data_IF_971490142407
#
_entry.id   IF_971490142407
#
_cell.length_a   1.000
_cell.length_b   1.000
_cell.length_c   1.000
_cell.angle_alpha   90.00
_cell.angle_beta   90.00
_cell.angle_gamma   90.00
#
_symmetry.space_group_name_H-M   'P 1'
#
loop_
_entity.id
_entity.type
_entity.pdbx_description
1 polymer ?
#
# COMPACT_ATOMS: atom_id res chain seq x y z
N UNK A 1 -45.02 -69.40 -9.25
CA UNK A 1 -43.95 -70.88 -8.64
C UNK A 1 -43.19 -71.47 -10.06
N UNK A 2 -42.64 -70.79 -10.46
CA UNK A 2 -41.45 -72.01 -11.93
C UNK A 2 -40.19 -71.45 -11.95
N UNK A 3 -39.30 -71.78 -11.01
CA UNK A 3 -37.74 -72.17 -11.44
C UNK A 3 -36.91 -71.48 -12.39
N UNK A 4 -36.14 -71.21 -11.68
CA UNK A 4 -34.82 -70.79 -11.74
C UNK A 4 -33.82 -72.11 -12.02
N UNK A 5 -33.07 -71.64 -13.35
CA UNK A 5 -32.10 -72.60 -13.83
C UNK A 5 -30.79 -71.82 -13.91
N UNK A 6 -30.22 -71.31 -13.16
CA UNK A 6 -28.32 -71.32 -12.98
C UNK A 6 -27.53 -72.18 -14.36
N UNK A 7 -27.25 -71.34 -15.46
CA UNK A 7 -25.62 -71.99 -15.83
C UNK A 7 -24.59 -71.18 -16.30
N UNK A 8 -23.51 -71.34 -15.40
CA UNK A 8 -22.33 -70.58 -15.53
C UNK A 8 -21.53 -69.96 -16.47
N UNK A 9 -20.79 -68.63 -15.65
CA UNK A 9 -19.58 -68.38 -16.89
C UNK A 9 -19.53 -67.86 -17.62
N UNK A 10 -18.82 -66.33 -18.03
CA UNK A 10 -17.40 -65.85 -18.53
C UNK A 10 -17.55 -64.58 -17.98
N UNK A 11 -16.01 -64.45 -17.73
CA UNK A 11 -15.13 -63.32 -16.48
C UNK A 11 -14.69 -62.46 -17.98
N UNK A 12 -15.26 -61.08 -17.53
CA UNK A 12 -14.87 -59.93 -18.29
C UNK A 12 -15.30 -58.65 -17.30
N UNK A 13 -13.92 -58.74 -16.40
CA UNK A 13 -13.41 -57.38 -15.63
C UNK A 13 -13.32 -56.29 -16.42
N UNK A 14 -14.26 -55.35 -17.44
CA UNK A 14 -13.49 -54.31 -17.43
C UNK A 14 -13.92 -53.45 -16.47
N UNK A 15 -12.37 -53.23 -15.87
CA UNK A 15 -12.03 -51.67 -15.05
C UNK A 15 -12.76 -50.63 -16.14
N UNK A 16 -13.31 -50.10 -16.50
CA UNK A 16 -12.79 -48.73 -16.53
C UNK A 16 -12.29 -47.75 -15.55
N UNK A 17 -10.82 -47.90 -15.99
CA UNK A 17 -9.78 -47.03 -15.21
C UNK A 17 -10.29 -45.39 -15.59
N UNK A 18 -11.33 -44.78 -15.15
CA UNK A 18 -11.38 -43.29 -15.43
C UNK A 18 -10.31 -42.63 -14.98
N UNK A 19 -9.58 -42.60 -16.06
CA UNK A 19 -8.32 -41.53 -15.93
C UNK A 19 -8.68 -40.22 -15.46
N UNK A 20 -8.25 -40.43 -14.27
CA UNK A 20 -7.89 -38.71 -13.66
C UNK A 20 -7.15 -38.33 -14.66
N UNK A 21 -7.54 -36.82 -14.83
CA UNK A 21 -6.86 -36.10 -15.80
C UNK A 21 -6.46 -34.65 -14.90
N UNK A 22 -4.62 -35.51 -14.24
CA UNK A 22 -4.78 -33.97 -13.50
C UNK A 22 -4.13 -33.02 -14.34
N UNK A 23 -5.06 -32.46 -13.90
CA UNK A 23 -4.54 -30.92 -14.79
C UNK A 23 -3.41 -30.65 -13.75
N UNK A 24 -2.45 -30.24 -14.82
CA UNK A 24 -0.88 -29.88 -14.10
C UNK A 24 -1.12 -28.62 -13.55
N UNK A 25 -0.77 -28.91 -12.04
CA UNK A 25 -0.71 -27.66 -11.14
C UNK A 25 0.43 -26.77 -12.15
N UNK A 26 -0.34 -25.57 -12.10
CA UNK A 26 0.87 -24.41 -12.43
C UNK A 26 1.60 -24.07 -11.05
N UNK A 27 2.73 -24.36 -11.02
CA UNK A 27 3.71 -23.93 -9.59
C UNK A 27 4.23 -23.00 -10.35
N UNK A 28 4.45 -22.45 -11.38
CA UNK A 28 5.49 -21.09 -11.63
C UNK A 28 4.46 -20.06 -12.56
N UNK A 29 4.90 -18.33 -11.87
CA UNK A 29 4.79 -17.44 -12.88
C UNK A 29 5.49 -16.46 -13.13
N UNK A 30 5.37 -15.66 -13.77
CA UNK A 30 6.43 -14.56 -14.59
C UNK A 30 5.84 -13.18 -14.42
N UNK A 31 6.40 -12.50 -13.01
CA UNK A 31 6.50 -10.74 -12.99
C UNK A 31 7.00 -9.68 -14.07
N UNK A 32 6.32 -9.03 -14.90
CA UNK A 32 7.09 -8.24 -15.69
C UNK A 32 7.04 -6.61 -15.27
N UNK A 33 7.74 -6.06 -15.15
CA UNK A 33 7.31 -4.63 -14.63
C UNK A 33 7.90 -3.53 -16.08
N UNK A 34 7.06 -2.64 -16.22
CA UNK A 34 7.06 -1.81 -16.99
C UNK A 34 7.51 -0.47 -16.62
N UNK A 35 8.11 0.40 -17.27
CA UNK A 35 7.94 1.84 -16.95
C UNK A 35 8.90 2.93 -17.78
N UNK A 36 8.47 3.75 -17.14
CA UNK A 36 9.69 4.94 -18.24
C UNK A 36 9.99 6.11 -17.33
N UNK A 37 11.49 6.27 -17.78
CA UNK A 37 12.15 7.56 -16.82
C UNK A 37 12.06 8.72 -18.44
N UNK A 38 12.13 9.60 -17.57
CA UNK A 38 12.65 11.00 -18.21
C UNK A 38 13.76 11.90 -17.94
N UNK A 39 14.38 12.78 -18.58
CA UNK A 39 15.37 14.04 -18.14
C UNK A 39 14.92 14.86 -17.12
N UNK A 40 13.40 15.39 -17.84
CA UNK A 40 13.04 16.74 -17.64
C UNK A 40 12.69 16.47 -16.15
N UNK A 41 12.89 16.97 -14.72
CA UNK A 41 12.76 16.64 -13.07
C UNK A 41 12.02 18.16 -12.95
N UNK A 42 11.17 18.47 -12.08
CA UNK A 42 10.86 19.64 -10.91
C UNK A 42 11.47 19.44 -10.17
N UNK A 43 12.05 20.73 -9.24
CA UNK A 43 13.26 20.64 -8.08
C UNK A 43 11.70 20.74 -6.60
N UNK A 44 12.06 20.13 -5.80
CA UNK A 44 11.50 20.12 -4.40
C UNK A 44 12.18 21.46 -3.95
N UNK A 45 10.70 22.49 -3.40
CA UNK A 45 11.15 23.88 -2.56
C UNK A 45 11.99 23.30 -1.16
N UNK A 46 13.17 24.18 -1.17
CA UNK A 46 13.76 24.22 0.08
C UNK A 46 13.12 23.95 1.54
N UNK A 47 13.08 22.98 2.45
CA UNK A 47 12.38 22.69 3.36
C UNK A 47 11.01 21.47 3.45
N UNK A 48 10.80 21.30 2.30
CA UNK A 48 10.55 20.18 1.69
C UNK A 48 10.80 18.87 1.52
N UNK A 49 12.13 18.57 1.33
CA UNK A 49 13.03 17.79 1.72
C UNK A 49 12.90 16.67 2.81
N UNK A 50 12.85 17.51 3.58
CA UNK A 50 12.59 16.55 5.19
C UNK A 50 11.56 17.44 5.43
N UNK A 51 10.15 16.91 5.61
CA UNK A 51 9.21 17.22 5.81
C UNK A 51 8.75 16.29 7.21
N UNK A 52 8.32 17.59 8.07
CA UNK A 52 7.98 16.90 9.32
C UNK A 52 6.39 17.02 9.54
N UNK A 53 5.52 16.34 9.75
CA UNK A 53 4.05 15.85 9.91
C UNK A 53 3.82 15.47 11.19
N UNK A 54 3.38 16.76 11.96
CA UNK A 54 2.96 16.24 13.07
C UNK A 54 1.48 16.04 13.63
N UNK A 55 1.50 14.35 14.19
CA UNK A 55 -0.23 13.83 14.71
C UNK A 55 -0.21 14.80 16.14
N UNK A 56 -1.82 14.77 15.77
CA UNK A 56 -1.96 15.40 17.45
C UNK A 56 -1.80 14.44 18.15
N UNK A 57 -2.28 14.66 19.48
CA UNK A 57 -1.56 13.65 20.99
C UNK A 57 -3.47 13.16 20.77
N UNK A 58 -4.16 11.64 20.98
CA UNK A 58 -5.14 11.52 21.09
C UNK A 58 -4.97 10.32 22.17
N UNK A 59 -6.10 10.65 22.73
CA UNK A 59 -6.71 8.78 23.71
C UNK A 59 -6.75 7.92 22.60
N UNK A 60 -6.31 6.71 23.48
CA UNK A 60 -5.98 4.91 22.52
C UNK A 60 -7.71 4.98 22.50
N UNK A 61 -8.66 5.30 23.42
CA UNK A 61 -10.12 5.13 22.98
C UNK A 61 -10.83 5.48 21.57
N UNK A 62 -9.82 5.94 20.71
CA UNK A 62 -9.51 6.79 19.01
C UNK A 62 -9.56 5.49 18.47
N UNK A 63 -8.67 4.72 18.94
CA UNK A 63 -8.30 3.92 18.29
C UNK A 63 -8.00 1.92 18.90
N UNK A 64 -9.23 2.07 19.16
CA UNK A 64 -9.77 0.56 20.03
C UNK A 64 -10.23 -0.62 19.99
N UNK A 65 -9.49 -0.33 17.98
CA UNK A 65 -9.99 -2.23 17.41
C UNK A 65 -9.17 -1.64 16.21
N UNK A 66 -9.04 -2.51 15.53
CA UNK A 66 -8.58 -2.75 14.51
C UNK A 66 -8.97 -2.20 13.38
N UNK A 67 -8.59 -1.69 11.83
CA UNK A 67 -9.47 -0.58 11.06
C UNK A 67 -9.56 0.82 11.58
N UNK A 68 -9.47 1.05 12.89
CA UNK A 68 -9.86 2.62 13.56
C UNK A 68 -8.60 3.30 13.36
N UNK A 69 -9.30 4.52 12.52
CA UNK A 69 -8.69 5.93 12.14
C UNK A 69 -8.70 6.83 12.82
N UNK A 70 -7.97 7.91 13.26
CA UNK A 70 -7.84 9.01 13.71
C UNK A 70 -6.87 9.98 13.89
N UNK A 71 -6.59 10.97 13.98
CA UNK A 71 -5.75 12.00 14.28
C UNK A 71 -4.88 12.39 12.79
N UNK A 72 -6.02 12.25 11.79
CA UNK A 72 -5.13 12.83 10.19
C UNK A 72 -4.62 14.23 10.33
N UNK A 73 -3.98 14.64 9.92
CA UNK A 73 -3.23 15.75 9.48
C UNK A 73 -2.47 15.96 8.12
N UNK A 74 -3.09 16.89 7.44
CA UNK A 74 -2.88 17.66 6.29
C UNK A 74 -1.50 17.82 5.92
N UNK A 75 -0.58 17.49 4.79
CA UNK A 75 0.93 18.08 4.37
C UNK A 75 1.01 18.42 3.04
N UNK A 76 1.62 19.38 2.71
CA UNK A 76 2.02 19.72 1.36
C UNK A 76 3.41 19.33 0.93
N UNK A 77 3.76 18.86 -0.38
CA UNK A 77 5.40 18.66 -0.76
C UNK A 77 4.91 20.04 -1.78
N UNK A 78 5.64 20.88 -2.21
CA UNK A 78 6.23 22.19 -3.18
C UNK A 78 7.30 21.44 -3.97
N UNK A 79 7.06 22.17 -5.14
CA UNK A 79 7.68 21.91 -6.27
C UNK A 79 8.11 23.20 -7.11
N UNK A 80 8.92 23.04 -7.77
CA UNK A 80 9.48 24.30 -8.09
C UNK A 80 10.37 24.39 -9.67
N UNK A 81 10.40 25.09 -10.43
CA UNK A 81 11.13 24.98 -11.65
C UNK A 81 11.11 23.76 -12.57
N UNK A 82 9.76 23.56 -12.68
CA UNK A 82 9.29 22.52 -13.38
C UNK A 82 9.36 22.84 -14.98
N UNK A 83 10.33 21.97 -15.75
CA UNK A 83 9.93 22.45 -17.01
C UNK A 83 8.78 22.34 -17.61
N UNK A 84 8.23 23.27 -19.06
CA UNK A 84 7.04 23.43 -19.32
C UNK A 84 6.57 22.02 -20.50
N UNK A 85 7.24 20.96 -20.05
CA UNK A 85 6.72 19.32 -21.07
C UNK A 85 6.30 18.46 -19.82
N UNK A 86 6.03 19.21 -18.67
CA UNK A 86 5.75 18.88 -17.59
C UNK A 86 4.51 19.46 -17.05
N UNK A 87 3.18 18.68 -17.38
CA UNK A 87 2.24 19.58 -16.82
C UNK A 87 1.60 19.00 -15.70
N UNK A 88 2.16 17.76 -15.19
CA UNK A 88 1.19 16.87 -14.26
C UNK A 88 2.39 16.72 -12.94
N UNK A 89 2.57 16.62 -11.63
CA UNK A 89 3.53 15.92 -11.28
C UNK A 89 2.29 14.86 -9.84
N UNK A 90 3.00 14.17 -8.80
CA UNK A 90 2.90 13.44 -8.11
C UNK A 90 4.05 13.22 -7.27
N UNK A 91 3.41 12.72 -6.19
CA UNK A 91 4.23 11.71 -4.91
C UNK A 91 4.08 10.80 -5.40
N UNK A 92 5.24 9.63 -5.41
CA UNK A 92 5.38 8.19 -5.42
C UNK A 92 6.19 8.23 -3.83
N UNK A 93 5.12 7.16 -2.77
CA UNK A 93 5.70 6.90 -1.67
C UNK A 93 6.58 5.67 -1.49
N UNK A 94 7.49 5.81 -1.38
CA UNK A 94 8.52 4.40 -1.21
C UNK A 94 8.67 3.21 -0.30
N UNK A 95 8.45 2.16 -0.78
CA UNK A 95 9.04 0.91 0.51
C UNK A 95 10.39 1.11 0.49
N UNK A 96 11.28 1.06 -0.27
CA UNK A 96 12.68 1.30 -0.03
C UNK A 96 12.82 2.68 0.57
N UNK A 97 14.08 2.30 1.90
CA UNK A 97 14.17 3.58 2.55
C UNK A 97 13.18 4.05 3.48
N UNK A 98 12.29 3.21 3.98
CA UNK A 98 11.10 3.71 4.95
C UNK A 98 11.24 2.75 5.98
N UNK A 99 10.97 3.48 7.09
CA UNK A 99 11.26 2.74 8.62
C UNK A 99 10.15 1.44 8.54
N UNK A 100 9.81 1.23 7.24
CA UNK A 100 9.02 0.09 7.14
C UNK A 100 7.67 -0.10 6.94
N UNK A 101 7.01 -1.11 6.18
CA UNK A 101 5.55 -1.11 5.76
C UNK A 101 5.44 -2.46 6.19
N UNK A 102 3.92 -2.32 6.39
CA UNK A 102 3.46 -3.62 6.54
C UNK A 102 2.33 -4.14 5.44
N UNK A 103 2.74 -5.20 4.76
CA UNK A 103 2.23 -5.91 3.26
C UNK A 103 1.00 -6.05 3.79
N UNK A 104 -0.01 -6.15 4.84
CA UNK A 104 -1.24 -6.73 4.84
C UNK A 104 -1.84 -5.58 4.46
N UNK A 105 -1.47 -4.05 5.49
CA UNK A 105 -2.32 -3.04 5.84
C UNK A 105 -1.86 -1.92 4.45
N UNK A 106 -0.63 -1.95 4.21
CA UNK A 106 0.02 -1.27 3.50
C UNK A 106 0.43 0.08 3.64
N UNK A 107 0.39 0.16 4.96
CA UNK A 107 0.69 1.40 5.88
C UNK A 107 2.37 1.09 6.07
N UNK A 108 2.74 2.16 6.83
CA UNK A 108 4.00 2.14 7.33
C UNK A 108 3.86 2.38 9.03
N UNK A 109 5.22 1.36 8.92
CA UNK A 109 5.04 0.80 10.64
C UNK A 109 5.95 1.21 11.67
N UNK A 110 5.16 2.27 12.73
CA UNK A 110 5.51 2.33 13.81
C UNK A 110 7.08 2.04 13.95
N UNK A 111 8.19 2.88 14.00
CA UNK A 111 9.83 2.80 14.49
C UNK A 111 10.14 2.86 15.65
N UNK A 112 9.04 3.31 16.49
CA UNK A 112 9.30 3.62 17.95
C UNK A 112 9.29 1.86 18.84
N UNK A 113 9.94 1.49 19.21
CA UNK A 113 9.75 0.51 19.97
C UNK A 113 9.09 0.50 21.01
N UNK A 114 8.41 0.03 21.60
CA UNK A 114 7.47 -0.81 22.89
C UNK A 114 8.43 -0.31 24.25
N UNK A 115 9.72 -1.12 23.71
CA UNK A 115 10.89 -0.86 24.64
C UNK A 115 10.99 0.76 25.35
N UNK A 116 11.16 1.19 24.04
CA UNK A 116 11.65 2.74 24.38
C UNK A 116 10.57 3.41 24.49
N UNK A 117 9.19 3.54 24.63
CA UNK A 117 7.78 4.60 25.36
C UNK A 117 7.04 3.98 24.17
N UNK A 118 7.41 3.10 22.94
CA UNK A 118 6.31 3.19 21.87
C UNK A 118 4.93 2.73 21.71
N UNK A 119 4.01 3.50 20.77
CA UNK A 119 2.83 2.60 21.32
C UNK A 119 2.85 1.30 20.17
N UNK A 120 1.82 0.49 21.20
CA UNK A 120 1.72 -1.10 20.57
C UNK A 120 0.44 -0.71 19.01
N UNK A 121 -0.05 -2.20 18.46
CA UNK A 121 -0.51 -2.36 17.09
C UNK A 121 -1.08 -1.36 16.72
N UNK A 122 -0.54 0.08 16.28
CA UNK A 122 -0.47 1.23 15.57
C UNK A 122 0.19 1.43 14.71
N UNK A 123 0.04 2.05 13.51
CA UNK A 123 0.55 2.37 12.13
C UNK A 123 0.44 3.91 11.56
N UNK A 124 1.35 4.09 11.01
CA UNK A 124 0.79 5.38 10.20
C UNK A 124 0.55 5.72 8.19
N UNK A 125 -0.80 5.19 8.14
CA UNK A 125 -1.89 5.70 7.12
C UNK A 125 -1.47 7.02 6.27
N UNK A 126 -1.01 6.77 5.12
CA UNK A 126 -1.61 7.99 4.10
C UNK A 126 -2.53 7.45 3.45
N UNK A 127 -3.20 8.99 3.18
CA UNK A 127 -4.36 9.15 2.52
C UNK A 127 -4.09 10.24 1.13
N UNK A 128 -4.71 10.02 0.16
CA UNK A 128 -4.58 10.80 -0.70
C UNK A 128 -5.53 12.47 -0.86
N UNK A 129 -5.27 13.16 -1.74
CA UNK A 129 -6.04 14.19 -1.72
C UNK A 129 -7.14 14.70 -1.03
N UNK A 130 -8.06 13.15 -1.62
CA UNK A 130 -9.82 13.41 -0.72
C UNK A 130 -9.87 13.47 0.79
N UNK A 131 -8.71 12.72 1.26
CA UNK A 131 -8.56 12.13 2.76
C UNK A 131 -9.14 10.89 3.42
N UNK A 132 -9.95 10.50 2.52
CA UNK A 132 -10.35 8.47 2.56
C UNK A 132 -10.24 8.06 1.69
N UNK A 133 -9.59 7.93 0.42
CA UNK A 133 -8.75 6.99 -0.25
C UNK A 133 -7.13 6.75 0.45
N UNK A 134 -7.03 5.63 0.88
CA UNK A 134 -5.63 5.08 1.14
C UNK A 134 -4.92 5.07 -0.22
N UNK A 135 -3.34 5.54 0.40
CA UNK A 135 -2.42 5.58 -0.15
C UNK A 135 -1.50 4.79 -0.22
N UNK A 136 -1.07 3.63 -0.78
CA UNK A 136 -0.35 2.43 -0.14
C UNK A 136 0.87 3.17 -0.13
N UNK A 137 1.88 2.59 0.56
CA UNK A 137 3.70 2.73 0.54
C UNK A 137 4.02 1.83 -0.58
N UNK A 138 4.42 1.93 -1.59
CA UNK A 138 4.65 1.70 -2.90
C UNK A 138 3.85 2.40 -3.93
N UNK A 139 2.69 2.75 -3.40
CA UNK A 139 1.89 3.74 -4.28
C UNK A 139 2.38 5.82 -4.94
N UNK A 140 1.61 5.44 -5.68
CA UNK A 140 1.53 7.22 -6.11
C UNK A 140 0.06 7.52 -6.26
N UNK A 141 0.12 9.26 -5.42
CA UNK A 141 -0.51 9.60 -4.75
C UNK A 141 -1.51 10.21 -6.33
N UNK A 142 -2.68 10.95 -6.05
CA UNK A 142 -3.37 11.53 -7.18
C UNK A 142 -2.31 12.67 -7.67
N UNK A 143 -1.99 13.16 -9.50
CA UNK A 143 -1.32 13.92 -9.59
C UNK A 143 -1.97 15.30 -9.72
N UNK A 144 -1.47 16.48 -9.66
CA UNK A 144 -1.66 17.65 -9.42
C UNK A 144 -0.72 18.79 -10.45
N UNK A 145 -1.70 19.47 -10.92
CA UNK A 145 -1.44 20.15 -12.39
C UNK A 145 0.11 20.73 -11.77
N UNK A 146 0.99 21.65 -12.66
CA UNK A 146 1.77 22.22 -12.16
C UNK A 146 1.68 23.02 -13.65
N UNK A 147 1.49 24.60 -12.93
CA UNK A 147 1.05 25.76 -13.02
C UNK A 147 1.99 26.45 -14.13
N UNK A 148 1.51 26.61 -15.44
CA UNK A 148 2.27 26.92 -16.57
C UNK A 148 3.02 28.49 -16.23
N UNK A 149 2.60 29.37 -15.85
CA UNK A 149 2.96 30.76 -15.79
C UNK A 149 4.12 30.47 -14.89
N UNK A 150 4.05 30.00 -13.57
CA UNK A 150 4.99 30.41 -12.30
C UNK A 150 6.02 28.94 -12.14
N UNK A 151 5.48 27.58 -13.07
CA UNK A 151 6.47 26.61 -12.92
C UNK A 151 6.40 25.52 -11.44
N UNK A 152 5.15 25.93 -10.97
CA UNK A 152 5.45 25.81 -10.04
C UNK A 152 4.02 24.31 -9.46
N UNK A 153 4.23 23.41 -8.40
CA UNK A 153 3.01 22.91 -8.26
C UNK A 153 2.96 22.54 -6.84
N UNK A 154 1.85 22.15 -5.77
CA UNK A 154 1.31 22.08 -4.41
C UNK A 154 0.81 20.20 -4.42
N UNK A 155 1.38 19.62 -4.11
CA UNK A 155 0.84 18.55 -3.99
C UNK A 155 0.48 18.46 -2.67
N UNK A 156 -1.06 17.82 -2.14
CA UNK A 156 -1.88 17.60 -1.17
C UNK A 156 -1.79 16.69 -0.43
N UNK A 157 -1.19 15.58 0.52
CA UNK A 157 -1.95 14.53 1.12
C UNK A 157 -2.30 14.67 2.77
N UNK A 158 -2.48 13.26 3.11
CA UNK A 158 -2.70 13.52 4.49
C UNK A 158 -2.23 12.45 4.93
N UNK A 159 -1.72 12.52 6.24
CA UNK A 159 -1.22 11.09 7.14
C UNK A 159 -2.28 11.13 8.37
N UNK A 160 -2.54 10.05 9.40
CA UNK A 160 -3.10 9.35 10.12
C UNK A 160 -3.03 8.89 11.00
N UNK A 161 -3.10 8.21 12.02
CA UNK A 161 -3.04 6.69 12.87
C UNK A 161 -4.02 5.59 12.12
N UNK A 162 -3.12 4.58 12.02
CA UNK A 162 -4.06 3.25 11.93
C UNK A 162 -3.77 2.53 13.04
N UNK A 163 -5.18 2.26 13.91
CA UNK A 163 -5.10 0.68 14.41
C UNK A 163 -5.19 -0.57 13.70
N UNK A 164 -3.99 -1.74 14.33
CA UNK A 164 -3.88 -2.89 14.14
C UNK A 164 -4.80 -4.02 14.75
N UNK A 165 -5.30 -3.21 15.67
CA UNK A 165 -5.58 -3.93 17.32
C UNK A 165 -6.22 -2.80 18.49
N UNK A 166 -5.79 -3.29 19.65
CA UNK A 166 -5.91 -2.55 20.47
C UNK A 166 -4.76 -1.50 21.07
N UNK A 167 -4.72 -0.71 20.68
CA UNK A 167 -3.59 0.41 20.56
C UNK A 167 -3.33 0.66 22.68
N UNK A 168 -1.72 0.63 22.70
CA UNK A 168 -1.22 0.97 24.11
C UNK A 168 -1.00 2.51 23.83
N UNK A 169 -0.85 3.42 24.91
CA UNK A 169 -0.28 4.39 25.15
C UNK A 169 1.33 4.32 24.51
N UNK A 170 2.01 5.20 23.82
CA UNK A 170 3.53 5.56 23.84
C UNK A 170 3.30 6.57 22.27
N UNK A 171 5.00 6.60 21.96
CA UNK A 171 5.22 7.66 21.16
C UNK A 171 5.01 6.47 19.48
N UNK A 172 4.54 7.72 18.49
CA UNK A 172 4.50 7.05 17.07
C UNK A 172 5.60 7.79 16.07
N UNK A 173 6.45 7.12 15.33
CA UNK A 173 7.33 7.58 14.43
C UNK A 173 7.45 6.97 13.33
N UNK A 174 7.40 7.24 12.51
CA UNK A 174 7.42 6.75 11.05
C UNK A 174 7.73 7.51 9.87
N UNK A 175 8.68 7.07 9.04
CA UNK A 175 9.03 7.91 7.52
C UNK A 175 9.01 6.81 6.40
N UNK A 176 8.64 7.81 5.53
CA UNK A 176 8.65 7.38 3.83
C UNK A 176 9.19 8.39 3.23
N UNK A 177 9.91 7.54 2.22
CA UNK A 177 10.97 8.50 1.46
C UNK A 177 9.73 8.53 0.16
N UNK A 178 9.96 9.65 -0.58
CA UNK A 178 9.10 9.60 -1.41
C UNK A 178 10.07 10.29 -3.14
N UNK A 179 9.17 9.88 -3.86
CA UNK A 179 9.82 10.92 -5.18
C UNK A 179 9.07 11.27 -6.36
N UNK A 180 9.34 11.87 -6.83
CA UNK A 180 8.22 12.66 -7.61
C UNK A 180 8.04 11.71 -9.12
N UNK A 181 6.78 11.80 -9.32
CA UNK A 181 6.59 10.91 -10.44
C UNK A 181 5.25 12.17 -11.28
N UNK A 182 5.72 12.07 -12.56
CA UNK A 182 5.40 12.81 -13.53
C UNK A 182 4.79 12.23 -14.98
N UNK A 183 3.70 13.10 -15.74
CA UNK A 183 3.19 12.77 -16.72
C UNK A 183 3.23 13.95 -17.90
#
# INVERSE_FOLDING_TARGET
MSKLKTTACAIALSMISAYSFAAGTVTQGTVTFTGKLIADTCSIVAGDEDLQVILPTLSIQSLAKSGATAGTTTFNIHVESCPSTLTDVAAHFEAINSDGFNATTQNLTNSTLVADGGAANVEVRLFDKDGSSQLPVGGTGSFFPVDATSHKATMTYIGGYYATGVTTAGDVTAKVQYTLAYK
#
